data_IF_502964150591
#
_entry.id   IF_502964150591
#
_cell.length_a   1.000
_cell.length_b   1.000
_cell.length_c   1.000
_cell.angle_alpha   90.00
_cell.angle_beta   90.00
_cell.angle_gamma   90.00
#
_symmetry.space_group_name_H-M   'P 1'
#
loop_
_entity.id
_entity.type
_entity.pdbx_description
1 polymer ?
#
# COMPACT_ATOMS: atom_id res chain seq x y z
N UNK A 1 1.09 -4.27 24.60
CA UNK A 1 0.61 -3.44 23.90
C UNK A 1 -1.13 -3.51 24.62
N UNK A 2 -1.81 -4.19 25.05
CA UNK A 2 -3.40 -4.47 25.05
C UNK A 2 -2.88 -4.04 27.08
N UNK A 3 -1.66 -4.73 27.66
CA UNK A 3 -1.07 -4.71 28.73
C UNK A 3 -1.43 -2.92 29.29
N UNK A 4 -0.71 -1.99 28.28
CA UNK A 4 -0.73 -0.82 28.93
C UNK A 4 -1.59 0.55 28.01
N UNK A 5 -2.31 0.24 27.59
CA UNK A 5 -3.32 0.88 26.87
C UNK A 5 -5.02 0.66 26.53
N UNK A 6 -5.00 -0.27 27.15
CA UNK A 6 -6.34 -1.30 27.64
C UNK A 6 -6.95 -2.00 26.53
N UNK A 7 -8.10 -2.81 26.61
CA UNK A 7 -8.27 -3.94 25.88
C UNK A 7 -9.49 -3.01 25.20
N UNK A 8 -10.24 -3.60 23.63
CA UNK A 8 -11.05 -2.81 22.92
C UNK A 8 -10.83 -1.42 22.44
N UNK A 9 -9.70 -0.96 21.84
CA UNK A 9 -9.77 0.55 21.22
C UNK A 9 -9.38 -0.20 20.22
N UNK A 10 -9.37 -1.06 19.62
CA UNK A 10 -9.32 -1.18 18.17
C UNK A 10 -7.90 -1.25 17.91
N UNK A 11 -6.75 -1.44 18.72
CA UNK A 11 -5.46 -1.34 18.59
C UNK A 11 -4.59 -2.34 17.90
N UNK A 12 -5.84 -3.79 17.50
CA UNK A 12 -5.32 -4.69 16.85
C UNK A 12 -6.08 -5.21 16.02
N UNK A 13 -6.69 -5.55 14.63
CA UNK A 13 -7.45 -5.46 13.54
C UNK A 13 -6.88 -7.41 13.51
N UNK A 14 -8.12 -8.02 14.69
CA UNK A 14 -8.00 -9.63 14.38
C UNK A 14 -8.85 -10.36 13.40
N UNK A 15 -8.38 -11.06 12.37
CA UNK A 15 -9.66 -11.61 11.61
C UNK A 15 -9.01 -12.11 9.93
N UNK A 16 -9.91 -13.09 9.05
CA UNK A 16 -9.11 -13.24 7.89
C UNK A 16 -8.62 -11.85 7.20
N UNK A 17 -7.48 -12.20 6.28
CA UNK A 17 -6.97 -11.02 5.57
C UNK A 17 -7.64 -10.81 4.15
N UNK A 18 -8.86 -10.91 4.59
CA UNK A 18 -9.52 -10.21 2.98
C UNK A 18 -9.77 -8.93 2.82
N UNK A 19 -9.36 -7.97 4.21
CA UNK A 19 -9.69 -7.04 4.17
C UNK A 19 -8.41 -6.11 3.40
N UNK A 20 -7.45 -6.69 3.06
CA UNK A 20 -6.22 -5.86 2.34
C UNK A 20 -6.53 -6.37 1.12
N UNK A 21 -7.11 -6.89 0.33
CA UNK A 21 -7.45 -6.62 -0.78
C UNK A 21 -7.05 -5.53 -2.01
N UNK A 22 -7.09 -4.64 -1.31
CA UNK A 22 -6.96 -3.55 -2.24
C UNK A 22 -5.74 -3.30 -2.62
N UNK A 23 -4.69 -3.31 -1.16
CA UNK A 23 -3.44 -3.14 -0.87
C UNK A 23 -3.01 -4.53 -1.96
N UNK A 24 -3.10 -5.25 -1.94
CA UNK A 24 -2.69 -6.43 -2.66
C UNK A 24 -2.70 -6.30 -4.14
N UNK A 25 -4.01 -5.56 -4.48
CA UNK A 25 -4.31 -5.61 -6.57
C UNK A 25 -3.25 -4.52 -6.21
N UNK A 26 -3.16 -3.29 -5.27
CA UNK A 26 -1.79 -2.31 -5.99
C UNK A 26 -0.30 -3.07 -6.16
N UNK A 27 -0.08 -3.60 -5.33
CA UNK A 27 1.11 -4.73 -4.89
C UNK A 27 1.12 -5.19 -5.88
N UNK A 28 0.35 -5.90 -6.94
CA UNK A 28 0.04 -6.47 -8.30
C UNK A 28 0.66 -5.61 -8.95
N UNK A 29 0.33 -4.57 -8.96
CA UNK A 29 -0.05 -3.05 -10.33
C UNK A 29 1.51 -2.58 -10.00
N UNK A 30 2.08 -2.49 -8.62
CA UNK A 30 2.95 -1.90 -8.56
C UNK A 30 4.24 -3.03 -9.60
N UNK A 31 4.43 -4.04 -8.79
CA UNK A 31 4.86 -5.12 -9.37
C UNK A 31 5.15 -5.42 -11.07
N UNK A 32 3.77 -5.40 -11.63
CA UNK A 32 4.17 -5.19 -13.03
C UNK A 32 4.50 -3.58 -13.50
N UNK A 33 3.77 -2.83 -13.23
CA UNK A 33 4.19 -1.23 -14.16
C UNK A 33 5.88 -0.98 -13.54
N UNK A 34 6.31 -1.12 -12.57
CA UNK A 34 7.61 -1.00 -12.06
C UNK A 34 8.65 -1.78 -11.26
N UNK A 35 8.22 -2.99 -10.89
CA UNK A 35 8.90 -4.05 -10.16
C UNK A 35 9.78 -4.83 -11.44
N UNK A 36 8.63 -5.85 -11.76
CA UNK A 36 8.76 -7.00 -13.45
C UNK A 36 10.42 -6.31 -14.19
N UNK A 37 10.85 -5.15 -14.71
CA UNK A 37 11.80 -4.76 -15.65
C UNK A 37 12.46 -4.37 -14.63
N UNK A 38 12.82 -4.64 -13.70
CA UNK A 38 14.02 -4.08 -12.72
C UNK A 38 14.43 -5.65 -12.28
N UNK A 39 13.49 -6.50 -12.22
CA UNK A 39 13.76 -7.77 -11.76
C UNK A 39 14.52 -8.86 -13.18
N UNK A 40 13.94 -8.07 -14.30
CA UNK A 40 14.44 -8.62 -15.85
C UNK A 40 16.15 -8.14 -16.00
N UNK A 41 16.09 -6.56 -15.31
CA UNK A 41 17.09 -6.64 -15.65
C UNK A 41 18.23 -6.70 -14.67
N UNK A 42 18.02 -6.98 -13.39
CA UNK A 42 19.03 -7.49 -12.42
C UNK A 42 19.45 -9.21 -12.66
N UNK A 43 18.39 -9.62 -13.12
CA UNK A 43 18.47 -11.11 -13.60
C UNK A 43 19.27 -10.91 -14.89
N UNK A 44 19.38 -10.24 -15.63
CA UNK A 44 20.15 -10.48 -16.91
C UNK A 44 21.79 -9.88 -16.67
N UNK A 45 21.90 -8.97 -15.74
CA UNK A 45 23.26 -8.69 -14.71
C UNK A 45 23.80 -9.57 -14.70
N UNK A 46 23.28 -10.38 -13.78
CA UNK A 46 23.57 -11.95 -12.90
C UNK A 46 23.97 -12.91 -14.09
N UNK A 47 22.70 -13.39 -15.07
CA UNK A 47 23.14 -14.36 -16.09
C UNK A 47 23.98 -13.96 -17.13
N UNK A 48 24.53 -12.55 -17.76
CA UNK A 48 25.37 -12.23 -18.75
C UNK A 48 26.65 -11.36 -18.47
N UNK A 49 26.47 -10.38 -17.31
CA UNK A 49 27.49 -9.63 -17.04
C UNK A 49 28.32 -9.50 -15.47
N UNK A 50 28.01 -10.75 -14.86
CA UNK A 50 29.18 -11.05 -14.19
C UNK A 50 28.65 -10.97 -12.59
N UNK A 51 27.40 -10.19 -12.80
CA UNK A 51 26.70 -9.76 -11.20
C UNK A 51 26.69 -10.49 -10.17
N UNK A 52 27.55 -11.09 -9.34
CA UNK A 52 27.63 -11.65 -8.18
C UNK A 52 26.65 -11.26 -6.75
N UNK A 53 25.82 -11.79 -7.28
CA UNK A 53 24.29 -11.70 -5.81
C UNK A 53 25.04 -11.64 -4.06
N UNK A 54 26.07 -12.40 -3.97
CA UNK A 54 26.99 -12.52 -2.40
C UNK A 54 28.04 -11.71 -2.27
N UNK A 55 28.20 -11.15 -3.26
CA UNK A 55 29.11 -9.42 -3.31
C UNK A 55 29.00 -8.15 -2.79
N UNK A 56 28.80 -8.07 -1.53
CA UNK A 56 28.63 -6.86 -1.12
C UNK A 56 29.00 -5.37 -1.93
N UNK A 57 29.99 -5.40 -2.57
CA UNK A 57 30.61 -3.87 -3.32
C UNK A 57 29.44 -3.95 -4.58
N UNK A 58 29.00 -5.27 -5.41
CA UNK A 58 27.97 -5.58 -6.48
C UNK A 58 26.74 -4.91 -6.11
N UNK A 59 26.49 -5.41 -5.02
CA UNK A 59 24.82 -4.60 -4.21
C UNK A 59 24.95 -3.37 -3.99
N UNK A 60 26.20 -2.98 -3.49
CA UNK A 60 26.13 -1.19 -2.82
C UNK A 60 26.26 -0.49 -4.49
N UNK A 61 27.17 -0.98 -5.37
CA UNK A 61 27.20 -0.07 -6.63
C UNK A 61 25.57 -0.45 -7.26
N UNK A 62 24.89 -1.62 -7.43
CA UNK A 62 23.60 -1.33 -7.94
C UNK A 62 22.41 -0.37 -7.14
N UNK A 63 22.91 -0.40 -5.97
CA UNK A 63 21.47 0.73 -5.04
C UNK A 63 22.87 2.59 -5.51
N UNK A 64 23.65 2.19 -5.29
CA UNK A 64 23.99 3.68 -5.84
C UNK A 64 23.79 4.04 -7.51
N UNK A 65 23.80 2.97 -8.21
CA UNK A 65 23.31 3.57 -9.50
C UNK A 65 21.83 3.90 -9.62
N UNK A 66 21.42 3.06 -8.75
CA UNK A 66 19.33 2.36 -9.54
C UNK A 66 18.75 2.81 -8.27
N UNK A 67 19.17 2.81 -7.05
CA UNK A 67 18.06 2.87 -6.48
C UNK A 67 17.46 4.41 -6.20
N UNK A 68 18.30 5.85 -6.73
CA UNK A 68 17.77 6.91 -7.47
C UNK A 68 16.78 6.88 -8.25
N UNK A 69 17.03 6.03 -8.96
CA UNK A 69 15.44 5.99 -10.19
C UNK A 69 14.51 5.07 -10.09
N UNK A 70 14.97 3.93 -9.37
CA UNK A 70 13.85 3.14 -9.03
C UNK A 70 12.56 4.13 -8.32
N UNK A 71 13.61 4.75 -7.14
CA UNK A 71 12.31 5.57 -6.01
C UNK A 71 11.91 6.29 -7.26
N UNK A 72 12.47 7.45 -8.02
CA UNK A 72 11.60 8.26 -8.83
C UNK A 72 10.40 8.08 -9.80
N UNK A 73 10.78 6.43 -10.15
CA UNK A 73 9.22 5.54 -10.83
C UNK A 73 8.57 5.31 -10.20
N UNK A 74 8.94 4.78 -8.59
CA UNK A 74 7.82 4.50 -7.57
C UNK A 74 7.15 5.82 -6.99
N UNK A 75 8.06 7.01 -7.15
CA UNK A 75 7.16 8.24 -7.10
C UNK A 75 6.11 8.75 -8.19
N UNK A 76 6.85 8.84 -9.09
CA UNK A 76 5.96 8.72 -10.11
C UNK A 76 4.65 7.64 -10.61
N UNK A 77 5.05 6.68 -10.33
CA UNK A 77 3.34 5.74 -10.38
C UNK A 77 2.31 6.07 -9.35
N UNK A 78 3.51 6.46 -7.89
CA UNK A 78 2.33 6.58 -7.03
C UNK A 78 1.41 8.28 -7.32
N UNK A 79 2.01 9.07 -7.79
CA UNK A 79 1.34 10.22 -8.39
C UNK A 79 0.45 10.10 -9.24
N UNK A 80 0.48 9.46 -10.62
CA UNK A 80 -0.09 8.55 -11.03
C UNK A 80 -1.46 7.92 -10.70
N UNK A 81 -1.25 6.81 -10.05
CA UNK A 81 -1.63 6.27 -9.41
C UNK A 81 -2.96 6.47 -8.28
N UNK A 82 -2.47 7.92 -7.63
CA UNK A 82 -3.43 8.57 -6.67
C UNK A 82 -4.16 9.68 -7.71
N UNK A 83 -3.92 9.69 -9.01
CA UNK A 83 -4.98 10.31 -10.07
C UNK A 83 -6.08 9.58 -10.79
N UNK A 84 -5.27 8.01 -11.19
CA UNK A 84 -6.60 7.46 -11.63
C UNK A 84 -8.06 7.11 -11.30
N UNK A 85 -8.53 7.17 -12.23
CA UNK A 85 -10.37 6.52 -11.28
C UNK A 85 -10.62 5.46 -11.28
N UNK A 86 -10.78 4.71 -9.75
CA UNK A 86 -11.33 3.47 -9.65
C UNK A 86 -13.16 3.57 -9.84
N UNK A 87 -13.22 2.50 -10.22
CA UNK A 87 -14.88 2.32 -10.68
C UNK A 87 -15.23 2.22 -9.26
N UNK A 88 -15.89 2.59 -8.38
CA UNK A 88 -17.19 2.44 -7.35
C UNK A 88 -18.49 1.48 -7.91
N UNK A 89 -18.97 0.54 -7.76
CA UNK A 89 -20.02 -0.16 -7.80
C UNK A 89 -21.52 0.50 -7.51
N UNK A 90 -21.27 1.39 -6.24
CA UNK A 90 -22.47 2.31 -5.79
C UNK A 90 -22.21 3.63 -5.68
N UNK A 91 -21.41 4.01 -6.54
CA UNK A 91 -21.11 5.71 -6.19
C UNK A 91 -20.20 5.96 -7.78
N UNK A 92 -19.98 7.34 -7.98
CA UNK A 92 -19.11 8.08 -9.00
C UNK A 92 -17.58 7.39 -8.78
N UNK A 93 -17.15 6.98 -10.17
CA UNK A 93 -15.59 6.79 -10.18
C UNK A 93 -14.60 7.78 -9.09
N UNK A 94 -14.10 7.45 -8.52
CA UNK A 94 -13.43 8.72 -7.71
C UNK A 94 -11.75 8.03 -7.73
N UNK A 95 -10.88 9.25 -7.99
CA UNK A 95 -9.53 8.70 -7.92
C UNK A 95 -9.65 8.76 -6.66
N UNK A 96 -7.73 7.88 -5.99
CA UNK A 96 -7.91 8.00 -4.41
C UNK A 96 -6.99 9.13 -3.59
N UNK A 97 -6.88 10.35 -5.05
CA UNK A 97 -6.79 11.53 -4.32
C UNK A 97 -8.09 12.00 -4.32
N UNK A 98 -9.09 11.68 -4.73
CA UNK A 98 -10.69 12.30 -4.41
C UNK A 98 -10.93 11.76 -3.41
N UNK A 99 -11.03 10.74 -2.90
CA UNK A 99 -11.20 10.29 -2.17
C UNK A 99 -10.80 9.81 -0.81
N UNK A 100 -9.46 10.29 -0.70
CA UNK A 100 -8.78 10.87 0.81
C UNK A 100 -9.55 12.67 0.86
N UNK A 101 -9.87 13.77 -0.26
CA UNK A 101 -9.64 14.74 -0.46
C UNK A 101 -10.98 14.87 0.27
N UNK A 102 -12.11 14.03 -0.07
CA UNK A 102 -14.03 14.45 0.09
C UNK A 102 -14.00 13.57 1.37
N UNK A 103 -13.79 12.54 1.53
CA UNK A 103 -13.79 11.75 2.55
C UNK A 103 -13.44 12.22 3.83
N UNK A 104 -12.19 12.96 4.18
CA UNK A 104 -11.87 13.87 5.12
C UNK A 104 -13.00 15.36 5.29
N UNK A 105 -13.47 15.96 4.14
CA UNK A 105 -14.27 16.72 4.03
C UNK A 105 -15.81 15.94 5.06
N UNK A 106 -16.45 14.75 4.44
CA UNK A 106 -17.38 14.19 4.66
C UNK A 106 -17.59 13.68 6.31
N UNK A 107 -16.72 12.84 6.57
CA UNK A 107 -16.21 12.34 7.88
C UNK A 107 -15.36 12.67 9.21
N UNK A 108 -14.63 13.67 8.83
CA UNK A 108 -13.82 14.57 9.85
C UNK A 108 -12.45 14.50 9.30
N UNK A 109 -11.14 15.45 10.05
CA UNK A 109 -10.08 14.65 9.58
C UNK A 109 -9.27 13.16 10.24
N UNK A 110 -9.32 12.46 9.20
CA UNK A 110 -8.24 11.10 9.79
C UNK A 110 -7.39 11.41 10.28
N UNK A 111 -7.30 10.04 11.80
CA UNK A 111 -6.54 10.78 12.89
C UNK A 111 -6.77 11.48 13.76
N UNK A 112 -7.85 12.27 13.67
CA UNK A 112 -8.34 12.91 15.17
C UNK A 112 -9.01 11.90 15.86
N UNK A 113 -9.29 12.80 17.13
CA UNK A 113 -9.46 11.33 18.10
C UNK A 113 -10.88 10.47 17.87
N UNK A 114 -10.73 9.32 17.32
CA UNK A 114 -11.93 8.48 17.35
C UNK A 114 -13.00 8.81 18.60
N UNK A 115 -14.19 9.27 18.07
CA UNK A 115 -15.13 9.25 19.03
C UNK A 115 -14.87 8.28 20.11
N UNK A 116 -15.64 8.17 21.59
CA UNK A 116 -15.43 7.35 22.43
C UNK A 116 -16.51 6.52 22.53
N UNK A 117 -17.09 5.81 21.35
CA UNK A 117 -17.76 5.12 21.19
C UNK A 117 -17.28 3.83 21.07
N UNK A 118 -17.03 3.20 21.70
CA UNK A 118 -16.61 1.78 22.00
C UNK A 118 -17.55 0.74 20.89
N UNK A 119 -16.71 1.02 19.80
CA UNK A 119 -17.28 0.14 18.42
C UNK A 119 -17.66 -1.72 19.46
N UNK A 120 -18.35 -2.21 18.70
CA UNK A 120 -18.37 -3.66 19.77
C UNK A 120 -18.13 -4.83 18.83
N UNK A 121 -16.95 -6.06 19.32
CA UNK A 121 -16.21 -6.49 18.52
C UNK A 121 -16.41 -6.74 17.52
N UNK A 122 -18.08 -7.01 17.24
CA UNK A 122 -18.84 -7.39 15.76
C UNK A 122 -18.56 -6.46 14.75
N UNK A 123 -18.17 -4.89 14.99
CA UNK A 123 -18.56 -4.10 14.60
C UNK A 123 -17.15 -3.65 13.87
N UNK A 124 -15.82 -3.78 14.79
CA UNK A 124 -14.56 -4.29 14.63
C UNK A 124 -14.30 -4.73 13.39
N UNK A 125 -14.30 -6.63 14.10
CA UNK A 125 -14.81 -7.47 12.73
C UNK A 125 -15.13 -7.07 11.19
N UNK A 126 -16.19 -6.32 11.13
CA UNK A 126 -16.65 -5.67 9.99
C UNK A 126 -15.61 -4.08 8.95
N UNK A 127 -15.33 -3.55 10.16
CA UNK A 127 -14.76 -2.05 10.06
C UNK A 127 -13.51 -1.78 8.40
N UNK A 128 -13.98 -1.31 7.80
CA UNK A 128 -13.02 -1.05 6.83
C UNK A 128 -13.06 -2.68 5.67
N UNK A 129 -13.91 -3.95 5.99
CA UNK A 129 -13.91 -4.95 5.16
C UNK A 129 -14.79 -4.47 3.72
N UNK A 130 -14.66 -4.36 2.50
CA UNK A 130 -14.92 -4.18 0.99
C UNK A 130 -15.47 -5.58 0.74
N UNK A 131 -16.78 -6.09 1.72
CA UNK A 131 -17.17 -7.39 1.25
C UNK A 131 -17.87 -7.21 -0.39
N UNK A 132 -17.81 -6.33 -1.26
CA UNK A 132 -18.05 -6.15 -2.79
C UNK A 132 -16.86 -5.89 -3.14
N UNK A 133 -15.36 -6.39 -3.22
CA UNK A 133 -14.57 -6.39 -3.90
C UNK A 133 -14.71 -6.88 -5.43
#
# INVERSE_FOLDING_TARGET
>A
MEANKGTRRGSYIWGRSVHNVRIERLWVDVTAQVGAKWADFFISLELRHGLDINNINHIWLLHHLYLPRINAELTFFAESWNQHRIQIRNGPNRSPADMFGFDMYVHGVRGDQLPEENLNEEELEVYGVDWEG
#
